data_IF_969557275962
#
_entry.id   IF_969557275962
#
_cell.length_a   1.000
_cell.length_b   1.000
_cell.length_c   1.000
_cell.angle_alpha   90.00
_cell.angle_beta   90.00
_cell.angle_gamma   90.00
#
_symmetry.space_group_name_H-M   'P 1'
#
loop_
_entity.id
_entity.type
_entity.pdbx_description
1 polymer ?
#
# COMPACT_ATOMS: atom_id res chain seq x y z
N UNK A 1 17.75 30.41 0.12
CA UNK A 1 17.07 31.13 1.43
C UNK A 1 17.01 29.68 2.24
N UNK A 2 17.32 29.88 3.66
CA UNK A 2 17.45 28.52 4.47
C UNK A 2 16.33 28.56 4.96
N UNK A 3 15.19 27.92 5.14
CA UNK A 3 14.32 28.03 6.20
C UNK A 3 14.76 27.26 7.67
N UNK A 4 14.23 27.25 8.76
CA UNK A 4 14.87 26.69 10.01
C UNK A 4 14.26 25.06 9.61
N UNK A 5 14.96 24.48 11.03
CA UNK A 5 14.62 23.12 11.14
C UNK A 5 13.29 23.34 11.90
N UNK A 6 12.68 22.21 11.67
CA UNK A 6 11.30 21.53 12.48
C UNK A 6 11.82 20.65 13.66
N UNK A 7 11.38 21.06 14.72
CA UNK A 7 11.41 20.72 16.16
C UNK A 7 11.41 19.58 16.56
N UNK A 8 12.31 18.28 16.84
CA UNK A 8 12.78 17.16 17.33
C UNK A 8 12.10 17.05 18.54
N UNK A 9 11.18 16.26 19.02
CA UNK A 9 11.13 16.50 20.55
C UNK A 9 10.83 15.11 21.09
N UNK A 10 12.50 14.46 21.48
CA UNK A 10 12.13 13.29 22.40
C UNK A 10 13.17 12.53 21.19
N UNK A 11 14.59 12.17 21.30
CA UNK A 11 14.98 11.10 21.45
C UNK A 11 15.94 10.79 19.87
N UNK A 12 16.91 11.03 19.57
CA UNK A 12 17.97 10.89 18.32
C UNK A 12 17.31 10.49 16.97
N UNK A 13 17.99 11.81 16.01
CA UNK A 13 17.17 12.26 15.33
C UNK A 13 18.16 11.50 13.71
N UNK A 14 17.68 10.94 13.04
CA UNK A 14 18.81 10.62 11.87
C UNK A 14 18.53 11.57 10.31
N UNK A 15 19.23 11.83 10.20
CA UNK A 15 19.18 12.48 8.40
C UNK A 15 18.49 13.53 8.25
N UNK A 16 18.60 14.59 7.14
CA UNK A 16 18.09 15.61 7.46
C UNK A 16 16.52 15.07 6.59
N UNK A 17 15.27 16.30 6.86
CA UNK A 17 14.29 16.10 6.95
C UNK A 17 14.38 17.67 5.82
N UNK A 18 14.35 17.47 4.41
CA UNK A 18 14.36 18.34 4.29
C UNK A 18 12.79 18.50 3.36
N UNK A 19 12.07 19.27 3.46
CA UNK A 19 10.47 20.04 3.10
C UNK A 19 10.04 19.70 4.49
N UNK A 20 8.82 19.75 3.89
CA UNK A 20 7.47 19.42 4.81
C UNK A 20 6.91 18.79 5.45
N UNK A 21 7.88 17.70 6.22
CA UNK A 21 7.81 16.80 6.80
C UNK A 21 7.62 16.34 8.14
N UNK A 22 6.51 15.38 8.56
CA UNK A 22 6.85 15.10 10.08
C UNK A 22 7.01 13.92 10.51
N UNK A 23 7.70 13.33 11.11
CA UNK A 23 8.38 12.19 11.54
C UNK A 23 8.41 11.92 12.95
N UNK A 24 7.89 11.28 13.15
CA UNK A 24 7.15 10.27 14.61
C UNK A 24 7.92 8.82 14.66
N UNK A 25 9.15 8.64 15.83
CA UNK A 25 9.55 7.27 15.54
C UNK A 25 11.30 7.40 14.96
N UNK A 26 11.74 5.85 15.03
CA UNK A 26 13.12 5.61 14.79
C UNK A 26 13.79 5.43 13.36
N UNK A 27 14.67 5.49 12.47
CA UNK A 27 15.39 4.93 12.10
C UNK A 27 14.59 5.00 10.72
N UNK A 28 13.29 5.99 10.48
CA UNK A 28 12.75 6.29 9.02
C UNK A 28 13.72 6.68 7.95
N UNK A 29 13.68 6.49 6.46
CA UNK A 29 15.04 7.26 5.52
C UNK A 29 13.33 8.09 4.87
N UNK A 30 13.78 9.11 4.84
CA UNK A 30 12.43 9.81 3.93
C UNK A 30 13.09 11.12 2.85
N UNK A 31 12.79 10.90 1.85
CA UNK A 31 13.20 12.22 0.33
C UNK A 31 11.80 12.59 -0.56
N UNK A 32 11.46 13.34 -0.09
CA UNK A 32 10.39 14.05 -0.63
C UNK A 32 10.08 15.43 0.53
N UNK A 33 8.75 15.57 -0.27
CA UNK A 33 7.83 16.91 0.65
C UNK A 33 6.10 16.51 1.01
N UNK A 34 5.73 17.17 2.34
CA UNK A 34 4.48 16.77 2.71
C UNK A 34 4.11 15.43 3.09
N UNK A 35 5.13 14.46 4.04
CA UNK A 35 4.71 13.05 4.24
C UNK A 35 4.76 13.11 5.67
N UNK A 36 3.63 12.45 6.18
CA UNK A 36 3.64 11.81 7.60
C UNK A 36 4.23 11.11 7.53
N UNK A 37 4.51 10.11 8.58
CA UNK A 37 5.37 9.01 9.11
C UNK A 37 5.14 8.79 10.55
N UNK A 38 4.25 7.98 11.16
CA UNK A 38 4.54 7.73 12.74
C UNK A 38 5.01 5.87 12.76
N UNK A 39 5.96 5.71 13.36
CA UNK A 39 6.66 4.58 13.63
C UNK A 39 8.25 4.13 13.11
N UNK A 40 8.84 3.35 12.63
CA UNK A 40 10.10 2.81 12.62
C UNK A 40 10.06 1.88 11.28
N UNK A 41 11.42 2.21 10.77
CA UNK A 41 12.03 1.55 9.97
C UNK A 41 11.05 1.79 8.35
N UNK A 42 10.76 2.96 8.27
CA UNK A 42 9.86 3.26 7.06
C UNK A 42 10.99 3.52 5.66
N UNK A 43 11.04 3.14 4.58
CA UNK A 43 11.18 4.04 3.55
C UNK A 43 10.47 4.80 2.74
N UNK A 44 10.80 6.39 2.18
CA UNK A 44 9.54 7.09 1.68
C UNK A 44 10.21 7.97 0.72
N UNK A 45 10.02 7.73 -0.28
CA UNK A 45 10.63 8.70 -1.56
C UNK A 45 8.77 9.02 -2.24
N UNK A 46 8.91 10.25 -2.09
CA UNK A 46 7.92 10.93 -3.01
C UNK A 46 7.08 12.36 -2.18
N UNK A 47 5.77 12.17 -2.24
CA UNK A 47 4.81 13.94 -2.10
C UNK A 47 4.04 13.20 -1.13
N UNK A 48 3.52 14.30 0.16
CA UNK A 48 2.18 13.55 0.54
C UNK A 48 1.49 12.40 1.11
N UNK A 49 2.70 11.60 1.37
CA UNK A 49 2.38 9.87 1.84
C UNK A 49 2.14 10.16 3.36
N UNK A 50 1.21 9.66 4.12
CA UNK A 50 0.90 8.96 4.94
C UNK A 50 1.04 7.93 5.78
N UNK A 51 2.16 7.50 6.52
CA UNK A 51 2.63 6.27 6.95
C UNK A 51 2.43 6.22 8.28
N UNK A 52 1.72 4.70 8.97
CA UNK A 52 1.98 4.16 10.11
C UNK A 52 1.79 3.08 10.72
N UNK A 53 3.47 2.90 11.25
CA UNK A 53 3.46 1.07 11.63
C UNK A 53 5.31 1.50 11.23
N UNK A 54 5.37 0.01 10.47
CA UNK A 54 7.13 0.04 11.01
C UNK A 54 7.24 -0.79 9.39
N UNK A 55 8.38 -0.75 8.67
CA UNK A 55 9.35 -1.19 7.99
C UNK A 55 8.52 -0.70 6.38
N UNK A 56 7.70 -0.58 6.24
CA UNK A 56 7.21 0.12 4.98
C UNK A 56 8.11 1.11 4.22
N UNK A 57 7.78 0.23 2.76
CA UNK A 57 8.98 0.81 2.21
C UNK A 57 7.60 1.22 0.74
N UNK A 58 7.37 2.72 0.69
CA UNK A 58 6.72 3.82 -0.20
C UNK A 58 7.29 4.02 -0.99
N UNK A 59 7.33 4.25 -2.24
CA UNK A 59 7.48 5.09 -3.45
C UNK A 59 6.79 5.62 -4.53
N UNK A 60 6.24 7.11 -4.43
CA UNK A 60 5.35 7.47 -4.98
C UNK A 60 4.13 9.22 -4.11
N UNK A 61 3.45 9.12 -4.65
CA UNK A 61 2.19 10.13 -4.04
C UNK A 61 1.22 9.93 -3.47
N UNK A 62 0.82 10.67 -2.33
CA UNK A 62 -0.90 10.45 -2.06
C UNK A 62 -0.70 9.15 -1.84
N UNK A 63 0.21 8.41 -0.75
CA UNK A 63 -0.36 6.94 -0.61
C UNK A 63 -0.74 7.00 1.20
N UNK A 64 -1.48 6.23 2.03
CA UNK A 64 -1.86 6.22 3.05
C UNK A 64 -1.18 4.42 3.38
N UNK A 65 -0.68 4.49 4.07
CA UNK A 65 -0.42 3.20 4.93
C UNK A 65 -0.37 3.01 6.30
N UNK A 66 -0.86 1.67 5.98
CA UNK A 66 -1.08 1.49 7.72
C UNK A 66 -0.70 0.36 8.12
N UNK A 67 -0.07 -0.28 8.93
CA UNK A 67 0.28 -1.61 9.81
C UNK A 67 2.16 -1.81 9.41
N UNK A 68 2.33 -3.40 8.91
CA UNK A 68 3.76 -3.55 9.04
C UNK A 68 4.68 -3.77 7.74
N UNK A 69 5.38 -3.70 7.16
CA UNK A 69 6.30 -4.53 5.93
C UNK A 69 5.69 -4.56 4.51
N UNK A 70 4.60 -3.08 4.67
CA UNK A 70 4.18 -3.08 3.37
C UNK A 70 5.16 -2.87 2.20
N UNK A 71 4.74 -2.68 0.95
CA UNK A 71 5.91 -2.32 -0.07
C UNK A 71 4.82 -1.55 -1.00
N UNK A 72 4.82 0.16 -1.58
CA UNK A 72 4.08 0.54 -2.78
C UNK A 72 4.91 1.06 -3.82
N UNK A 73 4.77 1.24 -4.73
CA UNK A 73 5.62 1.59 -5.78
C UNK A 73 4.04 2.40 -6.57
N UNK A 74 3.46 3.88 -6.88
CA UNK A 74 2.81 4.60 -7.29
C UNK A 74 2.20 5.39 -6.52
N UNK A 75 0.69 6.05 -7.03
CA UNK A 75 0.20 7.04 -6.39
C UNK A 75 -1.57 6.72 -5.79
N UNK A 76 -2.08 7.38 -5.01
CA UNK A 76 -3.17 7.18 -4.58
C UNK A 76 -3.70 5.99 -3.97
N UNK A 77 -2.51 5.06 -3.09
CA UNK A 77 -3.03 3.86 -2.85
C UNK A 77 -3.44 3.93 -1.71
N UNK A 78 -4.41 2.91 -0.59
CA UNK A 78 -4.61 2.51 0.57
C UNK A 78 -3.94 1.61 1.21
N UNK A 79 -3.18 1.08 1.68
CA UNK A 79 -3.14 -0.21 2.12
C UNK A 79 -3.10 -0.33 3.80
N UNK A 80 -3.75 -0.97 4.34
CA UNK A 80 -3.81 -1.66 5.96
C UNK A 80 -3.21 -3.36 6.31
N UNK A 81 -2.18 -3.24 6.65
CA UNK A 81 -2.01 -4.76 7.14
C UNK A 81 -0.82 -5.17 7.03
N UNK A 82 -0.34 -6.18 6.83
CA UNK A 82 1.14 -6.79 6.62
C UNK A 82 1.57 -7.60 5.20
N UNK A 83 2.67 -7.50 5.10
CA UNK A 83 3.37 -7.81 3.94
C UNK A 83 2.85 -7.57 2.68
N UNK A 84 1.99 -6.65 2.07
CA UNK A 84 1.39 -6.11 0.88
C UNK A 84 1.95 -5.63 0.64
N UNK A 85 1.92 -5.83 -1.43
CA UNK A 85 2.99 -5.22 -2.04
C UNK A 85 1.89 -4.67 -2.78
N UNK A 86 2.10 -3.35 -3.88
CA UNK A 86 0.86 -2.28 -4.47
C UNK A 86 1.92 -1.99 -5.29
N UNK A 87 1.93 -1.96 -6.51
CA UNK A 87 2.36 -1.71 -8.11
C UNK A 87 1.11 -0.95 -8.56
N UNK A 88 0.87 0.24 -8.71
CA UNK A 88 -0.03 1.48 -9.80
C UNK A 88 -0.60 2.66 -8.86
N UNK A 89 -1.93 2.41 -9.46
CA UNK A 89 -2.92 3.95 -8.50
C UNK A 89 -3.80 3.51 -7.89
N UNK A 90 -4.36 3.97 -7.37
CA UNK A 90 -5.51 4.26 -7.03
C UNK A 90 -6.08 2.82 -5.97
N UNK A 91 -5.33 1.73 -5.91
CA UNK A 91 -5.83 0.67 -5.10
C UNK A 91 -6.08 0.75 -3.78
N UNK A 92 -6.71 -0.57 -3.05
CA UNK A 92 -7.18 0.04 -1.64
C UNK A 92 -6.87 -1.74 -1.18
N UNK A 93 -6.20 -1.61 -0.16
CA UNK A 93 -5.74 -3.35 0.01
C UNK A 93 -5.27 -3.26 1.77
N UNK A 94 -6.51 -4.19 2.29
CA UNK A 94 -6.71 -4.19 3.56
C UNK A 94 -6.26 -5.85 3.65
N UNK A 95 -5.37 -6.21 4.44
CA UNK A 95 -4.93 -7.78 4.70
C UNK A 95 -3.67 -8.22 5.18
N UNK A 96 -3.24 -9.32 4.44
CA UNK A 96 -2.09 -9.44 4.94
C UNK A 96 -1.55 -10.66 3.36
N UNK A 97 -0.25 -10.10 3.27
CA UNK A 97 0.47 -10.87 2.12
C UNK A 97 -0.38 -10.66 0.80
N UNK A 98 -0.91 -10.14 0.16
CA UNK A 98 -1.46 -9.20 -1.06
C UNK A 98 -0.84 -8.93 -1.87
N UNK A 99 -0.78 -8.93 -2.96
CA UNK A 99 -0.30 -8.56 -4.54
C UNK A 99 -0.98 -8.25 -5.20
N UNK A 100 -0.58 -6.67 -5.52
CA UNK A 100 -1.89 -6.21 -6.38
C UNK A 100 -0.73 -5.21 -7.35
N UNK A 101 -0.80 -5.55 -8.58
CA UNK A 101 -0.61 -4.43 -10.26
C UNK A 101 -1.54 -4.18 -10.69
N UNK A 102 -1.86 -3.23 -11.09
CA UNK A 102 -2.50 -2.02 -11.94
C UNK A 102 -2.90 -1.15 -11.07
N UNK A 103 -4.52 -0.91 -11.40
CA UNK A 103 -4.69 0.85 -11.24
C UNK A 103 -6.47 0.03 -10.49
N UNK A 104 -6.88 1.20 -9.58
CA UNK A 104 -8.60 0.56 -9.10
C UNK A 104 -8.74 -0.54 -8.81
N UNK A 105 -7.77 -1.13 -8.10
CA UNK A 105 -8.62 -2.49 -7.58
C UNK A 105 -8.54 -1.97 -6.41
N UNK A 106 -9.88 -3.54 -5.58
CA UNK A 106 -10.01 -3.39 -4.25
C UNK A 106 -9.43 -4.69 -3.84
N UNK A 107 -8.74 -5.08 -2.76
CA UNK A 107 -8.28 -6.21 -2.08
C UNK A 107 -9.05 -6.26 -0.13
N UNK A 108 -9.66 -7.42 0.19
CA UNK A 108 -9.65 -7.18 1.41
C UNK A 108 -9.89 -9.01 1.51
N UNK A 109 -8.77 -9.15 2.30
CA UNK A 109 -7.98 -10.24 2.67
C UNK A 109 -6.95 -11.02 2.77
N UNK A 110 -6.60 -12.11 2.55
CA UNK A 110 -4.89 -12.72 2.66
C UNK A 110 -4.60 -12.94 1.57
N UNK A 111 -3.22 -13.22 0.99
CA UNK A 111 -2.97 -14.04 -0.33
C UNK A 111 -3.41 -13.92 -1.61
N UNK A 112 -3.99 -12.73 -1.90
CA UNK A 112 -4.73 -12.53 -3.09
C UNK A 112 -3.49 -11.62 -3.82
N UNK A 113 -3.88 -12.21 -5.10
CA UNK A 113 -2.80 -11.61 -6.56
C UNK A 113 -3.70 -11.48 -7.65
N UNK A 114 -3.37 -9.45 -7.79
CA UNK A 114 -4.28 -8.75 -9.02
C UNK A 114 -3.46 -8.60 -9.44
N UNK A 115 -3.75 -8.42 -10.96
CA UNK A 115 -3.26 -8.20 -12.11
C UNK A 115 -4.40 -7.39 -13.07
N UNK A 116 -4.17 -5.56 -13.17
CA UNK A 116 -5.23 -5.28 -14.24
C UNK A 116 -5.96 -4.01 -13.76
N UNK A 117 -6.92 -3.33 -13.97
CA UNK A 117 -7.73 -2.83 -13.87
C UNK A 117 -9.21 -2.83 -13.05
N UNK A 118 -9.58 -2.35 -11.53
CA UNK A 118 -10.86 -2.49 -11.70
C UNK A 118 -11.45 -3.52 -10.74
N UNK A 119 -10.49 -4.48 -10.58
CA UNK A 119 -11.01 -5.59 -9.78
C UNK A 119 -11.01 -5.54 -8.71
N UNK A 120 -12.38 -6.46 -7.63
CA UNK A 120 -12.64 -6.12 -6.50
C UNK A 120 -12.47 -7.73 -6.06
N UNK A 121 -11.97 -8.51 -4.94
CA UNK A 121 -11.61 -8.98 -4.65
C UNK A 121 -11.60 -9.30 -2.84
N UNK A 122 -12.71 -10.06 -2.50
CA UNK A 122 -12.39 -10.08 -0.95
C UNK A 122 -12.56 -11.74 -0.70
N UNK A 123 -11.62 -12.02 0.23
CA UNK A 123 -11.55 -13.46 0.10
C UNK A 123 -10.20 -14.19 0.46
N UNK A 124 -9.61 -15.25 0.29
CA UNK A 124 -8.05 -15.73 0.27
C UNK A 124 -7.87 -16.65 -0.80
N UNK A 125 -6.56 -16.38 -1.05
CA UNK A 125 -5.96 -17.10 -1.72
C UNK A 125 -6.59 -16.75 -3.56
N UNK A 126 -7.06 -15.63 -3.72
CA UNK A 126 -7.58 -15.47 -4.94
C UNK A 126 -5.96 -15.37 -6.20
N UNK A 127 -6.15 -15.35 -7.28
CA UNK A 127 -5.57 -14.96 -8.03
C UNK A 127 -6.19 -14.41 -9.35
N UNK A 128 -6.49 -12.96 -9.79
CA UNK A 128 -6.96 -12.42 -10.91
C UNK A 128 -6.25 -11.53 -11.36
N UNK A 129 -6.59 -11.81 -13.11
CA UNK A 129 -5.61 -10.90 -14.60
C UNK A 129 -6.46 -10.73 -15.04
N UNK A 130 -6.98 -9.41 -15.64
CA UNK A 130 -7.42 -8.82 -16.48
C UNK A 130 -8.51 -7.57 -15.91
N UNK A 131 -9.57 -7.36 -15.97
CA UNK A 131 -10.02 -5.89 -15.95
C UNK A 131 -11.52 -6.04 -15.43
N UNK A 132 -12.26 -5.55 -14.68
CA UNK A 132 -13.16 -5.63 -13.54
C UNK A 132 -14.28 -6.68 -13.25
N UNK A 133 -13.26 -7.29 -12.98
CA UNK A 133 -13.58 -8.85 -12.08
C UNK A 133 -13.28 -8.54 -10.34
N UNK A 134 -15.07 -9.38 -10.14
CA UNK A 134 -15.45 -9.15 -8.35
C UNK A 134 -15.31 -10.93 -8.20
N UNK A 135 -15.03 -10.82 -7.07
CA UNK A 135 -14.62 -11.93 -6.44
C UNK A 135 -15.36 -11.64 -4.93
N UNK A 136 -16.87 -12.54 -4.36
CA UNK A 136 -17.28 -11.78 -3.13
C UNK A 136 -16.66 -13.19 -2.21
N UNK A 137 -16.12 -13.28 -1.03
CA UNK A 137 -15.79 -14.60 -0.04
C UNK A 137 -14.85 -15.52 -1.13
N UNK A 138 -14.03 -15.54 -1.96
CA UNK A 138 -13.76 -16.77 -2.36
C UNK A 138 -12.30 -17.01 -2.09
N UNK A 139 -12.33 -18.40 -2.04
CA UNK A 139 -11.19 -19.01 -1.42
C UNK A 139 -10.53 -19.80 -2.81
N UNK A 140 -9.11 -20.07 -3.34
CA UNK A 140 -8.23 -20.66 -4.09
C UNK A 140 -8.69 -20.56 -5.69
N UNK A 141 -9.52 -19.22 -5.92
CA UNK A 141 -9.96 -18.71 -7.18
C UNK A 141 -8.74 -18.37 -8.16
N UNK A 142 -8.86 -19.03 -9.50
CA UNK A 142 -7.95 -18.56 -10.66
C UNK A 142 -8.99 -17.55 -11.45
N UNK A 143 -8.74 -16.46 -11.83
CA UNK A 143 -9.61 -15.50 -12.95
C UNK A 143 -8.60 -15.08 -13.98
N UNK A 144 -9.44 -15.21 -14.92
CA UNK A 144 -8.58 -14.21 -16.37
C UNK A 144 -9.82 -13.71 -17.24
N UNK A 145 -9.38 -12.67 -17.63
CA UNK A 145 -10.21 -11.29 -18.67
C UNK A 145 -11.19 -10.43 -17.67
N UNK A 146 -12.26 -10.41 -18.64
CA UNK A 146 -12.85 -9.22 -18.33
C UNK A 146 -14.29 -9.36 -17.51
N UNK A 147 -14.73 -8.66 -16.69
CA UNK A 147 -16.32 -8.36 -16.02
C UNK A 147 -16.66 -9.50 -15.27
N UNK A 148 -15.91 -10.56 -14.86
CA UNK A 148 -16.40 -12.08 -14.60
C UNK A 148 -16.84 -11.31 -12.80
N UNK A 149 -17.95 -12.38 -12.54
CA UNK A 149 -18.44 -12.56 -10.75
C UNK A 149 -18.51 -13.57 -10.46
N UNK A 150 -17.89 -13.49 -9.07
CA UNK A 150 -17.61 -14.85 -8.42
C UNK A 150 -18.48 -14.79 -6.78
N UNK A 151 -19.56 -15.34 -6.10
CA UNK A 151 -20.06 -14.99 -5.15
C UNK A 151 -20.42 -16.34 -4.42
N UNK A 152 -19.31 -16.59 -3.78
CA UNK A 152 -18.90 -17.09 -3.15
C UNK A 152 -18.57 -18.89 -3.69
N UNK A 153 -17.24 -19.18 -2.82
CA UNK A 153 -16.45 -20.48 -3.60
C UNK A 153 -15.45 -20.38 -4.08
N UNK A 154 -14.77 -21.80 -4.48
CA UNK A 154 -13.61 -21.86 -5.19
C UNK A 154 -14.10 -21.91 -7.33
N UNK A 155 -13.43 -21.46 -7.61
CA UNK A 155 -13.45 -21.40 -9.53
C UNK A 155 -12.23 -21.27 -9.96
N UNK A 156 -11.86 -22.30 -10.96
CA UNK A 156 -10.53 -22.48 -11.32
C UNK A 156 -10.84 -21.94 -13.24
N UNK A 157 -10.64 -20.51 -13.32
CA UNK A 157 -11.44 -20.63 -15.26
C UNK A 157 -10.73 -19.64 -15.52
#
# INVERSE_FOLDING_TARGET
YTPAPTTCVGGSCPAPVVDNNIVYGANNNLVGNLNTLIGSSNTVQGYSNNIVGNGNVNLGSVNTVAGCNNALQGNYNQVSGNLNGVIGSVNTVVGSGNGVIGNYNGVVGNLNNLSGSGNLVSGSVNTVSGDLNTIANGYYNTISGAQNVINNGNYNG
#
